data_IF_447772982404
#
_entry.id   IF_447772982404
#
_cell.length_a   1.000
_cell.length_b   1.000
_cell.length_c   1.000
_cell.angle_alpha   90.00
_cell.angle_beta   90.00
_cell.angle_gamma   90.00
#
_symmetry.space_group_name_H-M   'P 1'
#
loop_
_entity.id
_entity.type
_entity.pdbx_description
1 polymer ?
#
# COMPACT_ATOMS: atom_id res chain seq x y z
N UNK A 1 -34.32 -3.53 47.45
CA UNK A 1 -33.45 -4.61 46.59
C UNK A 1 -34.04 -4.34 45.44
N UNK A 2 -35.03 -4.74 45.28
CA UNK A 2 -35.71 -5.02 43.60
C UNK A 2 -35.77 -3.59 42.85
N UNK A 3 -35.94 -2.40 42.78
CA UNK A 3 -36.13 -1.54 42.12
C UNK A 3 -34.53 -1.12 41.74
N UNK A 4 -33.54 -1.26 42.86
CA UNK A 4 -31.76 -1.21 42.57
C UNK A 4 -31.19 -2.53 41.49
N UNK A 5 -31.76 -3.55 41.20
CA UNK A 5 -31.51 -4.33 40.57
C UNK A 5 -32.22 -4.02 39.08
N UNK A 6 -33.28 -3.51 39.05
CA UNK A 6 -33.65 -2.85 37.58
C UNK A 6 -33.11 -1.94 37.33
N UNK A 7 -32.92 -0.74 37.74
CA UNK A 7 -32.11 0.20 37.48
C UNK A 7 -30.32 -0.23 36.86
N UNK A 8 -30.02 -0.73 37.84
CA UNK A 8 -28.61 -2.19 37.16
C UNK A 8 -28.88 -2.34 35.65
N UNK A 9 -29.93 -2.83 35.85
CA UNK A 9 -30.09 -3.97 34.23
C UNK A 9 -30.53 -2.76 33.60
N UNK A 10 -31.62 -1.94 33.90
CA UNK A 10 -31.31 -0.56 32.75
C UNK A 10 -30.10 -0.02 32.58
N UNK A 11 -28.96 -0.07 33.07
CA UNK A 11 -28.00 0.77 32.69
C UNK A 11 -26.88 -0.19 31.84
N UNK A 12 -27.17 -1.39 32.25
CA UNK A 12 -26.80 -2.52 31.69
C UNK A 12 -27.24 -2.47 29.98
N UNK A 13 -28.26 -2.75 29.88
CA UNK A 13 -29.31 -2.11 28.83
C UNK A 13 -29.14 -1.42 28.11
N UNK A 14 -28.87 -0.10 28.60
CA UNK A 14 -28.49 1.20 27.64
C UNK A 14 -26.81 1.37 27.16
N UNK A 15 -25.59 0.31 28.27
CA UNK A 15 -24.46 0.11 27.76
C UNK A 15 -24.43 -0.41 26.87
N UNK A 16 -25.25 -1.39 26.51
CA UNK A 16 -25.35 -2.48 25.22
C UNK A 16 -26.02 -1.83 24.36
N UNK A 17 -27.31 -1.22 24.30
CA UNK A 17 -27.89 -0.70 23.41
C UNK A 17 -26.57 0.56 22.46
N UNK A 18 -25.88 1.30 23.31
CA UNK A 18 -25.45 2.86 23.43
C UNK A 18 -23.81 2.49 23.07
N UNK A 19 -23.41 1.20 23.75
CA UNK A 19 -21.90 1.29 23.65
C UNK A 19 -21.90 0.07 22.39
N UNK A 20 -22.35 -0.37 21.50
CA UNK A 20 -22.23 -0.71 20.26
C UNK A 20 -21.24 -0.03 19.56
N UNK A 21 -19.81 0.07 19.45
CA UNK A 21 -19.15 -0.17 18.61
C UNK A 21 -18.99 1.49 18.35
N UNK A 22 -17.62 1.42 18.50
CA UNK A 22 -16.73 2.87 18.26
C UNK A 22 -16.26 1.63 16.45
N UNK A 23 -16.95 2.20 15.82
CA UNK A 23 -16.70 2.25 14.39
C UNK A 23 -15.55 2.87 13.66
N UNK A 24 -14.35 2.50 14.11
CA UNK A 24 -13.45 3.03 13.92
C UNK A 24 -13.31 2.73 11.96
N UNK A 25 -14.39 3.63 11.34
CA UNK A 25 -13.56 3.39 10.05
C UNK A 25 -12.48 4.29 9.73
N UNK A 26 -11.41 3.57 9.60
CA UNK A 26 -10.24 4.04 8.88
C UNK A 26 -10.46 3.78 7.78
N UNK A 27 -10.88 5.12 6.65
CA UNK A 27 -10.79 4.59 5.24
C UNK A 27 -9.50 4.08 4.80
N UNK A 28 -10.02 2.83 4.25
CA UNK A 28 -8.75 1.92 3.97
C UNK A 28 -8.53 2.46 2.15
N UNK A 29 -7.23 3.14 1.57
CA UNK A 29 -7.15 3.38 0.09
C UNK A 29 -7.06 2.11 -0.62
N UNK A 30 -7.93 1.63 -1.51
CA UNK A 30 -7.33 0.85 -2.70
C UNK A 30 -6.84 1.19 -3.96
N UNK A 31 -6.01 0.57 -4.02
CA UNK A 31 -5.12 0.83 -5.54
C UNK A 31 -5.03 -0.24 -6.56
N UNK A 32 -4.87 0.08 -7.86
CA UNK A 32 -4.83 -0.71 -8.94
C UNK A 32 -3.15 -1.01 -9.62
N UNK A 33 -2.73 -1.85 -9.52
CA UNK A 33 -1.23 -1.96 -10.28
C UNK A 33 -1.54 -3.27 -11.39
N UNK A 34 -1.78 -2.65 -12.81
CA UNK A 34 -1.55 -3.82 -13.76
C UNK A 34 -0.55 -3.69 -14.41
N UNK A 35 0.58 -4.87 -14.17
CA UNK A 35 1.47 -5.38 -14.50
C UNK A 35 1.07 -5.73 -15.69
N UNK A 36 2.12 -5.02 -16.97
CA UNK A 36 1.51 -5.29 -18.09
C UNK A 36 3.00 -4.60 -19.25
N UNK A 37 3.09 -5.39 -20.35
CA UNK A 37 3.96 -5.04 -21.57
C UNK A 37 3.87 -3.88 -21.57
N UNK A 38 4.73 -2.87 -22.43
CA UNK A 38 4.43 -1.36 -22.48
C UNK A 38 5.63 -1.23 -23.60
N UNK A 39 5.57 -0.16 -24.49
CA UNK A 39 6.91 -0.42 -25.84
C UNK A 39 7.36 1.29 -24.68
N UNK A 40 8.75 0.91 -24.77
CA UNK A 40 9.15 2.03 -24.40
C UNK A 40 10.78 2.33 -25.21
N UNK A 41 10.92 3.56 -25.73
CA UNK A 41 11.87 3.60 -26.52
C UNK A 41 13.03 5.21 -25.40
N UNK A 42 14.40 4.84 -25.69
CA UNK A 42 15.42 5.40 -24.60
C UNK A 42 16.82 5.06 -25.61
N UNK A 43 17.49 6.04 -26.10
CA UNK A 43 18.42 5.76 -26.34
C UNK A 43 18.76 5.44 -28.12
N UNK A 44 17.10 6.22 -28.69
CA UNK A 44 16.82 5.58 -30.10
C UNK A 44 16.76 4.54 -30.05
N UNK A 45 16.46 3.28 -28.94
CA UNK A 45 16.08 1.87 -29.25
C UNK A 45 14.59 1.67 -28.59
N UNK A 46 13.45 0.95 -29.03
CA UNK A 46 12.34 0.54 -28.69
C UNK A 46 12.43 -1.12 -28.40
N UNK A 47 12.08 -1.16 -26.93
CA UNK A 47 11.82 -2.63 -26.27
C UNK A 47 10.54 -2.36 -25.66
N UNK A 48 9.64 -3.81 -25.90
CA UNK A 48 9.05 -3.76 -25.12
C UNK A 48 9.24 -3.99 -23.31
N UNK A 49 9.19 -3.43 -22.52
CA UNK A 49 9.36 -3.38 -21.09
C UNK A 49 7.96 -3.74 -20.09
N UNK A 50 8.71 -4.41 -19.21
CA UNK A 50 7.82 -4.52 -18.07
C UNK A 50 6.87 -3.45 -17.23
N UNK A 51 5.78 -3.17 -17.16
CA UNK A 51 5.62 -1.68 -16.72
C UNK A 51 4.32 -1.86 -15.38
N UNK A 52 4.12 -0.85 -14.51
CA UNK A 52 3.25 -1.17 -14.10
C UNK A 52 2.01 -0.28 -14.72
N UNK A 53 0.60 -0.03 -15.22
CA UNK A 53 -0.37 0.26 -15.73
C UNK A 53 0.05 0.90 -16.93
N UNK A 54 1.40 0.46 -17.45
CA UNK A 54 1.52 1.02 -18.74
C UNK A 54 2.89 2.47 -18.51
N UNK A 55 3.05 2.86 -17.31
CA UNK A 55 4.04 3.56 -16.87
C UNK A 55 5.48 2.84 -17.00
N UNK A 56 6.12 3.99 -16.87
CA UNK A 56 7.57 3.55 -16.91
C UNK A 56 8.48 5.15 -16.37
N UNK A 57 8.65 5.26 -15.28
CA UNK A 57 8.66 5.33 -13.56
C UNK A 57 6.96 4.51 -13.59
N UNK A 58 6.96 3.44 -12.71
CA UNK A 58 5.11 3.52 -12.30
C UNK A 58 4.89 4.46 -11.46
N UNK A 59 3.08 4.44 -11.10
CA UNK A 59 2.42 5.30 -10.31
C UNK A 59 2.89 5.56 -9.11
N UNK A 60 3.36 6.59 -9.00
CA UNK A 60 3.49 6.77 -7.14
C UNK A 60 2.83 6.35 -5.94
N UNK A 61 2.70 6.18 -5.41
CA UNK A 61 1.61 5.84 -4.33
C UNK A 61 2.26 7.43 -3.18
N UNK A 62 0.92 8.12 -3.23
CA UNK A 62 0.71 9.11 -1.72
C UNK A 62 0.27 8.73 -1.03
N UNK A 63 1.17 8.56 0.68
CA UNK A 63 0.02 8.10 1.81
C UNK A 63 0.35 8.88 2.77
N UNK A 64 -0.54 8.85 3.99
CA UNK A 64 -0.07 9.80 4.94
C UNK A 64 0.65 8.70 6.35
N UNK A 65 1.23 8.95 7.01
CA UNK A 65 2.04 8.22 8.71
C UNK A 65 0.88 7.53 8.90
N UNK A 66 0.97 6.04 9.01
CA UNK A 66 -0.10 5.47 10.11
C UNK A 66 -1.24 4.82 8.90
N UNK A 67 -1.16 4.92 7.61
CA UNK A 67 -2.56 4.93 6.40
C UNK A 67 -2.28 3.46 6.17
N UNK A 68 -3.53 2.57 5.82
CA UNK A 68 -3.16 1.36 5.45
C UNK A 68 -3.58 1.27 3.80
N UNK A 69 -2.63 0.63 3.40
CA UNK A 69 -3.46 0.79 1.48
C UNK A 69 -3.37 -0.29 1.02
N UNK A 70 -4.72 -0.82 -0.18
CA UNK A 70 -4.51 -2.11 -0.45
C UNK A 70 -4.61 -1.95 -2.06
N UNK A 71 -3.23 -2.68 -2.75
CA UNK A 71 -3.26 -2.69 -4.20
C UNK A 71 -3.18 -4.03 -4.46
N UNK A 72 -4.43 -3.70 -5.39
CA UNK A 72 -4.65 -5.01 -6.21
C UNK A 72 -3.36 -5.27 -7.35
N UNK A 73 -3.01 -6.37 -7.18
CA UNK A 73 -1.75 -6.54 -8.25
C UNK A 73 -2.60 -7.24 -9.20
N UNK A 74 -2.37 -6.78 -10.75
CA UNK A 74 -2.70 -8.00 -11.44
C UNK A 74 -1.86 -8.18 -12.51
N UNK A 75 -1.28 -9.73 -12.74
CA UNK A 75 -0.25 -9.83 -13.28
C UNK A 75 -1.00 -10.02 -15.14
N UNK A 76 -0.72 -9.12 -16.00
CA UNK A 76 -1.10 -9.31 -17.36
C UNK A 76 0.44 -9.60 -18.33
N UNK A 77 1.40 -9.30 -17.37
CA UNK A 77 2.52 -10.04 -17.86
C UNK A 77 2.99 -11.27 -18.62
N UNK A 78 3.80 -11.95 -19.16
CA UNK A 78 4.02 -12.98 -19.42
C UNK A 78 5.09 -13.90 -18.70
N UNK A 79 5.62 -13.20 -17.85
CA UNK A 79 6.53 -13.18 -16.64
C UNK A 79 6.06 -13.80 -15.28
N UNK A 80 6.01 -14.34 -14.24
CA UNK A 80 6.22 -14.72 -13.01
C UNK A 80 6.53 -13.08 -12.31
N UNK A 81 5.70 -12.69 -10.96
CA UNK A 81 5.74 -11.21 -10.59
C UNK A 81 5.55 -11.38 -9.16
N UNK A 82 6.19 -10.93 -8.59
CA UNK A 82 5.84 -9.85 -7.11
C UNK A 82 6.53 -8.54 -6.82
N UNK A 83 5.48 -8.04 -5.94
CA UNK A 83 5.86 -6.61 -5.90
C UNK A 83 6.55 -6.77 -4.35
N UNK A 84 7.12 -5.37 -3.85
CA UNK A 84 7.81 -5.36 -2.76
C UNK A 84 7.50 -3.74 -2.44
N UNK A 85 7.42 -3.22 -0.93
CA UNK A 85 7.34 -2.35 -0.47
C UNK A 85 8.56 -1.27 0.30
N UNK A 86 9.51 -1.12 -0.20
CA UNK A 86 10.32 -0.73 -0.13
C UNK A 86 10.62 0.14 0.86
N UNK A 87 11.48 -0.19 1.93
CA UNK A 87 11.70 0.67 3.67
C UNK A 87 10.03 0.65 4.22
N UNK A 88 8.80 -0.05 3.98
CA UNK A 88 7.90 -0.09 4.83
C UNK A 88 8.48 -1.18 6.17
N UNK A 89 8.08 -1.27 7.08
CA UNK A 89 8.21 -2.06 8.28
C UNK A 89 7.08 -3.49 7.89
N UNK A 90 6.19 -3.23 7.47
CA UNK A 90 5.26 -4.26 7.88
C UNK A 90 5.18 -5.13 9.21
N UNK A 91 4.70 -4.64 10.07
CA UNK A 91 4.93 -5.28 11.25
C UNK A 91 3.75 -5.62 12.23
N UNK A 92 4.64 -7.48 12.11
CA UNK A 92 3.93 -8.63 11.72
C UNK A 92 3.08 -8.62 11.08
N UNK A 93 3.35 -8.72 9.83
CA UNK A 93 2.58 -8.66 8.48
C UNK A 93 3.35 -9.32 7.56
N UNK A 94 4.63 -10.17 7.62
CA UNK A 94 5.38 -10.36 6.06
C UNK A 94 4.41 -10.76 5.00
N UNK A 95 3.35 -11.31 5.09
CA UNK A 95 2.13 -12.02 3.86
C UNK A 95 2.44 -11.36 2.50
N UNK A 96 2.48 -10.14 2.78
CA UNK A 96 2.86 -9.03 1.56
C UNK A 96 3.52 -8.32 0.94
N UNK A 97 4.86 -8.66 1.99
CA UNK A 97 6.21 -7.72 1.74
C UNK A 97 6.80 -8.14 0.70
N UNK A 98 6.87 -9.01 0.19
CA UNK A 98 6.71 -9.60 -1.56
C UNK A 98 7.84 -10.17 -1.99
N UNK A 99 9.16 -10.04 -0.91
CA UNK A 99 10.24 -11.22 -1.82
C UNK A 99 9.83 -12.50 -2.47
N UNK A 100 10.05 -12.66 -3.56
CA UNK A 100 9.54 -14.30 -3.90
C UNK A 100 10.46 -15.50 -3.62
N UNK A 101 9.40 -16.30 -2.87
CA UNK A 101 10.45 -17.58 -2.59
C UNK A 101 10.08 -17.38 -0.84
N UNK A 102 10.80 -16.09 -0.13
CA UNK A 102 10.73 -16.03 0.91
C UNK A 102 9.54 -15.60 1.49
N UNK A 103 8.27 -15.11 1.32
CA UNK A 103 7.71 -14.57 1.77
C UNK A 103 6.05 -14.89 1.37
N UNK A 104 6.15 -15.04 -0.25
CA UNK A 104 5.20 -15.80 -1.34
C UNK A 104 5.74 -16.23 -2.02
N UNK A 105 5.05 -17.27 -2.99
CA UNK A 105 5.16 -17.86 -4.31
C UNK A 105 4.59 -16.48 -5.43
N UNK A 106 5.13 -16.40 -6.47
CA UNK A 106 4.98 -15.47 -7.07
C UNK A 106 3.55 -15.59 -7.81
N UNK A 107 3.45 -14.16 -8.42
CA UNK A 107 1.88 -14.22 -8.68
C UNK A 107 1.65 -13.87 -10.44
N UNK A 108 1.26 -15.47 -10.88
CA UNK A 108 1.56 -15.90 -12.13
C UNK A 108 0.90 -15.47 -13.17
N UNK A 109 1.38 -15.18 -14.73
CA UNK A 109 0.51 -14.65 -15.41
C UNK A 109 -0.99 -15.22 -15.61
N UNK A 110 -1.78 -13.84 -15.92
CA UNK A 110 -2.93 -13.98 -15.87
C UNK A 110 -3.91 -13.83 -14.62
N UNK A 111 -3.33 -14.34 -13.36
CA UNK A 111 -3.35 -14.02 -12.01
C UNK A 111 -3.48 -12.96 -11.35
N UNK A 112 -3.71 -12.74 -10.02
CA UNK A 112 -4.15 -11.71 -9.33
C UNK A 112 -4.06 -12.01 -7.85
N UNK A 113 -3.13 -10.96 -7.08
CA UNK A 113 -2.81 -10.86 -5.05
C UNK A 113 -3.07 -9.64 -5.22
N UNK A 114 -3.88 -9.23 -3.65
CA UNK A 114 -4.16 -8.17 -3.38
C UNK A 114 -3.15 -8.10 -2.03
N UNK A 115 -2.24 -7.16 -2.24
CA UNK A 115 -1.16 -6.83 -0.85
C UNK A 115 -1.77 -5.93 -0.03
N UNK A 116 -1.45 -5.70 0.93
CA UNK A 116 -1.89 -4.95 2.00
C UNK A 116 -0.73 -4.25 2.56
N UNK A 117 -0.03 -2.54 2.34
CA UNK A 117 0.60 -1.96 2.82
C UNK A 117 0.57 -1.54 4.29
N UNK A 118 1.24 -1.63 5.27
CA UNK A 118 0.60 -0.84 6.58
C UNK A 118 1.89 -0.02 7.71
N UNK A 119 1.75 1.00 6.91
CA UNK A 119 2.50 2.26 7.38
C UNK A 119 2.40 1.96 8.79
N UNK A 120 3.41 2.61 9.71
CA UNK A 120 3.35 2.88 10.88
C UNK A 120 4.43 4.16 11.27
N UNK A 121 5.52 3.80 11.43
CA UNK A 121 6.46 5.20 11.68
C UNK A 121 6.90 6.23 10.61
N UNK A 122 6.58 5.07 9.02
CA UNK A 122 7.53 5.95 8.04
C UNK A 122 6.94 7.23 8.24
N UNK A 123 7.54 8.30 7.76
CA UNK A 123 7.42 9.49 7.18
C UNK A 123 8.32 9.71 6.01
N UNK A 124 7.87 10.58 4.74
CA UNK A 124 8.93 11.27 3.81
C UNK A 124 8.98 10.04 2.59
N UNK A 125 10.31 10.10 2.08
CA UNK A 125 10.05 9.21 0.19
C UNK A 125 10.92 7.90 0.81
N UNK A 126 9.69 6.85 0.24
CA UNK A 126 9.78 5.20 -0.08
C UNK A 126 9.59 4.99 -1.44
N UNK A 127 10.17 3.86 -1.63
CA UNK A 127 9.21 3.51 -2.80
C UNK A 127 9.02 1.79 -2.90
N UNK A 128 8.18 1.24 -4.50
CA UNK A 128 8.20 0.15 -4.93
C UNK A 128 8.81 -0.28 -5.71
N UNK A 129 8.79 -1.62 -6.23
CA UNK A 129 9.45 -2.09 -6.97
C UNK A 129 9.38 -3.70 -7.01
N UNK A 130 9.26 -3.95 -8.01
CA UNK A 130 9.44 -5.74 -8.03
C UNK A 130 10.22 -6.74 -7.41
N UNK A 131 9.95 -7.99 -7.21
CA UNK A 131 10.69 -8.56 -5.94
C UNK A 131 10.89 -9.97 -6.34
N UNK A 132 11.09 -10.51 -7.93
CA UNK A 132 11.31 -11.45 -8.62
C UNK A 132 11.99 -11.29 -9.46
N UNK A 133 13.15 -12.20 -9.71
CA UNK A 133 14.36 -11.80 -10.94
C UNK A 133 14.90 -10.45 -11.10
N UNK A 134 14.92 -10.18 -11.86
CA UNK A 134 15.46 -8.64 -12.28
C UNK A 134 14.68 -7.41 -12.90
N UNK A 135 13.03 -7.81 -12.37
CA UNK A 135 11.99 -7.33 -13.06
C UNK A 135 12.05 -5.50 -12.30
N UNK A 136 12.79 -5.44 -11.15
CA UNK A 136 12.78 -4.20 -10.91
C UNK A 136 13.47 -3.29 -11.75
N UNK A 137 14.04 -3.63 -12.81
CA UNK A 137 14.86 -2.71 -13.45
C UNK A 137 13.77 -1.76 -14.34
N UNK A 138 12.40 -2.33 -14.38
CA UNK A 138 11.28 -1.65 -15.10
C UNK A 138 10.15 -1.30 -14.45
N UNK A 139 10.06 -2.69 -13.26
CA UNK A 139 9.00 -2.40 -12.64
C UNK A 139 8.73 -1.67 -11.04
N UNK A 140 8.87 -0.47 -11.19
CA UNK A 140 9.43 0.59 -9.78
C UNK A 140 8.62 1.54 -9.62
N UNK A 141 8.49 2.33 -8.83
CA UNK A 141 7.71 3.63 -8.23
C UNK A 141 7.86 4.40 -7.15
N UNK A 142 7.63 5.57 -6.80
CA UNK A 142 7.58 6.28 -5.60
C UNK A 142 6.76 5.70 -4.02
N UNK A 143 7.13 6.11 -3.55
CA UNK A 143 5.91 5.85 -1.69
C UNK A 143 6.26 7.38 -1.38
N UNK A 144 5.27 8.03 -1.44
CA UNK A 144 5.89 9.56 -0.81
C UNK A 144 4.98 9.57 0.39
N UNK A 145 5.32 9.45 1.61
CA UNK A 145 4.48 9.31 2.99
C UNK A 145 4.41 10.64 3.62
N UNK A 146 3.26 11.67 3.45
CA UNK A 146 3.33 12.56 4.17
C UNK A 146 3.19 12.38 5.73
N UNK A 147 3.02 13.91 6.09
CA UNK A 147 2.70 13.90 8.06
C UNK A 147 1.41 13.75 8.17
N UNK A 148 1.62 12.63 8.98
CA UNK A 148 -0.05 12.33 9.56
C UNK A 148 -1.05 13.79 10.09
N UNK A 149 -2.44 13.58 8.94
CA UNK A 149 -3.42 14.38 9.73
C UNK A 149 -3.13 14.76 10.85
N UNK A 150 -3.15 16.57 10.85
CA UNK A 150 -3.00 17.45 12.38
C UNK A 150 -1.36 18.20 12.65
N UNK A 151 -0.86 17.37 11.99
CA UNK A 151 1.32 17.45 12.33
C UNK A 151 1.62 17.84 11.17
N UNK A 152 3.13 18.31 10.92
CA UNK A 152 3.20 19.20 10.18
C UNK A 152 4.97 18.60 9.93
N UNK A 153 5.82 18.98 8.95
CA UNK A 153 7.20 18.43 9.19
C UNK A 153 8.04 19.45 10.07
N UNK A 154 9.13 18.97 10.36
CA UNK A 154 10.23 19.44 10.79
C UNK A 154 10.64 20.86 10.29
N UNK A 155 10.42 21.54 8.80
CA UNK A 155 10.59 22.27 8.13
C UNK A 155 9.42 23.06 7.68
N UNK A 156 10.17 24.06 6.93
CA UNK A 156 8.81 24.80 6.61
C UNK A 156 8.10 24.83 5.15
N UNK A 157 7.18 23.96 5.35
CA UNK A 157 6.02 23.62 3.90
C UNK A 157 7.11 24.07 2.54
N UNK A 158 7.73 22.76 1.73
CA UNK A 158 8.06 23.28 0.89
C UNK A 158 6.66 23.88 -0.04
N UNK A 159 7.51 25.04 -1.20
CA UNK A 159 6.53 25.00 -2.45
C UNK A 159 6.09 23.93 -3.33
N UNK A 160 6.92 23.45 -3.36
CA UNK A 160 6.92 22.65 -4.38
C UNK A 160 7.57 20.98 -4.70
N UNK A 161 6.85 20.19 -4.51
CA UNK A 161 7.97 18.46 -4.24
C UNK A 161 7.64 17.60 -5.62
N UNK A 162 8.88 17.86 -6.14
CA UNK A 162 9.16 17.25 -7.40
C UNK A 162 10.15 16.13 -6.88
N UNK A 163 9.36 14.76 -7.68
CA UNK A 163 10.18 13.39 -7.89
C UNK A 163 11.24 13.73 -8.64
N UNK A 164 12.32 13.55 -8.08
CA UNK A 164 13.72 13.31 -8.90
C UNK A 164 13.82 12.13 -9.69
N UNK A 165 13.76 11.87 -10.60
CA UNK A 165 13.82 10.85 -11.67
C UNK A 165 13.84 11.20 -13.21
#
# INVERSE_FOLDING_TARGET
MWLIMKVFLLQILAFLLFGGGIHCQASTRRLTFVVKEASYTRLCSTKNILTVNGQFLGPTIYAKKGETIIVDVYNRGKENITIHWHGVNMPRYPWTDGPEYITQCPIQPRSKFSQKIILSSEEGTLWWHAHSDWTRATVHGAIIVYPKNGTKYPFPKPNAEIPSY
#
